data_IF_900667005989
#
_entry.id   IF_900667005989
#
_cell.length_a   1.000
_cell.length_b   1.000
_cell.length_c   1.000
_cell.angle_alpha   90.00
_cell.angle_beta   90.00
_cell.angle_gamma   90.00
#
_symmetry.space_group_name_H-M   'P 1'
#
loop_
_entity.id
_entity.type
_entity.pdbx_description
1 polymer ?
#
# COMPACT_ATOMS: atom_id res chain seq x y z
N UNK A 1 36.48 -2.08 -13.16
CA UNK A 1 35.62 -2.88 -13.46
C UNK A 1 35.31 -3.73 -14.36
N UNK A 2 36.97 -3.92 -15.46
CA UNK A 2 37.36 -5.36 -16.27
C UNK A 2 37.65 -6.44 -15.49
N UNK A 3 38.89 -6.23 -14.34
CA UNK A 3 38.96 -6.72 -13.01
C UNK A 3 37.67 -7.33 -12.18
N UNK A 4 36.71 -6.92 -11.88
CA UNK A 4 35.54 -7.27 -11.05
C UNK A 4 34.48 -7.91 -11.68
N UNK A 5 34.28 -7.57 -12.85
CA UNK A 5 33.42 -8.52 -13.73
C UNK A 5 34.42 -9.48 -14.20
N UNK A 6 35.66 -9.62 -14.42
CA UNK A 6 36.64 -11.14 -14.44
C UNK A 6 36.78 -11.75 -13.59
N UNK A 7 37.11 -11.17 -12.37
CA UNK A 7 37.05 -12.44 -10.87
C UNK A 7 36.12 -13.12 -10.75
N UNK A 8 34.45 -12.50 -10.94
CA UNK A 8 33.37 -13.01 -10.68
C UNK A 8 32.80 -13.92 -11.77
N UNK A 9 33.15 -13.57 -13.12
CA UNK A 9 33.07 -14.64 -14.27
C UNK A 9 33.89 -16.09 -14.51
N UNK A 10 34.99 -15.89 -13.57
CA UNK A 10 35.76 -16.97 -13.15
C UNK A 10 35.93 -17.72 -12.11
N UNK A 11 34.71 -17.26 -11.31
CA UNK A 11 33.90 -17.91 -10.07
C UNK A 11 32.65 -18.79 -10.73
N UNK A 12 32.49 -19.68 -11.66
CA UNK A 12 31.47 -20.60 -12.16
C UNK A 12 30.50 -21.11 -10.69
N UNK A 13 30.71 -21.48 -9.72
CA UNK A 13 30.11 -22.04 -8.45
C UNK A 13 29.29 -20.19 -7.88
N UNK A 14 30.00 -19.17 -7.74
CA UNK A 14 29.00 -18.26 -7.34
C UNK A 14 28.33 -17.75 -8.26
N UNK A 15 28.64 -17.96 -9.50
CA UNK A 15 27.62 -17.08 -10.42
C UNK A 15 26.23 -17.84 -10.11
N UNK A 16 26.85 -19.55 -10.67
CA UNK A 16 25.33 -20.20 -10.51
C UNK A 16 24.74 -20.29 -9.65
N UNK A 17 24.86 -19.65 -8.51
CA UNK A 17 24.42 -19.63 -7.29
C UNK A 17 23.67 -18.60 -7.10
N UNK A 18 23.93 -17.51 -7.25
CA UNK A 18 23.29 -16.08 -7.60
C UNK A 18 22.30 -16.25 -8.38
N UNK A 19 22.69 -16.66 -9.76
CA UNK A 19 21.60 -16.64 -10.70
C UNK A 19 20.56 -17.49 -10.55
N UNK A 20 20.96 -18.58 -10.16
CA UNK A 20 20.18 -19.22 -9.50
C UNK A 20 18.95 -19.49 -8.58
N UNK A 21 19.55 -18.60 -7.58
CA UNK A 21 19.14 -18.41 -5.94
C UNK A 21 17.61 -18.22 -6.81
N UNK A 22 17.35 -16.59 -7.01
CA UNK A 22 16.09 -15.97 -7.33
C UNK A 22 15.25 -16.41 -7.84
N UNK A 23 15.35 -16.97 -9.42
CA UNK A 23 14.38 -17.94 -9.80
C UNK A 23 14.04 -19.64 -9.42
N UNK A 24 15.34 -19.86 -8.03
CA UNK A 24 14.15 -21.14 -7.72
C UNK A 24 13.77 -20.27 -6.07
N UNK A 25 14.26 -19.53 -5.38
CA UNK A 25 12.90 -18.90 -4.89
C UNK A 25 12.07 -18.57 -4.94
N UNK A 26 12.29 -17.66 -6.21
CA UNK A 26 10.40 -17.45 -7.13
C UNK A 26 9.61 -18.65 -7.17
N UNK A 27 10.26 -20.02 -7.88
CA UNK A 27 9.48 -21.09 -7.78
C UNK A 27 8.74 -21.59 -6.48
N UNK A 28 9.54 -21.79 -5.85
CA UNK A 28 9.18 -22.22 -4.54
C UNK A 28 8.19 -21.19 -4.07
N UNK A 29 8.18 -20.09 -3.99
CA UNK A 29 7.25 -19.06 -3.51
C UNK A 29 6.25 -19.03 -4.03
N UNK A 30 6.25 -19.00 -5.49
CA UNK A 30 4.95 -19.29 -6.39
C UNK A 30 4.11 -20.50 -6.32
N UNK A 31 4.96 -21.66 -5.93
CA UNK A 31 4.42 -23.02 -6.39
C UNK A 31 3.43 -23.20 -5.11
N UNK A 32 4.33 -22.45 -3.94
CA UNK A 32 3.30 -22.93 -2.12
C UNK A 32 2.32 -22.07 -2.12
N UNK A 33 2.54 -20.79 -2.85
CA UNK A 33 1.52 -19.80 -3.06
C UNK A 33 -0.14 -19.73 -4.13
N UNK A 34 0.17 -20.74 -5.37
CA UNK A 34 -0.41 -20.82 -5.87
C UNK A 34 -1.75 -21.88 -5.75
N UNK A 35 -2.57 -20.80 -4.26
CA UNK A 35 -3.68 -21.47 -3.93
C UNK A 35 -4.67 -21.63 -4.96
N UNK A 36 -5.57 -22.98 -5.16
CA UNK A 36 -7.09 -22.99 -5.53
C UNK A 36 -7.90 -23.85 -5.28
N UNK A 37 -9.00 -24.00 -4.68
CA UNK A 37 -9.37 -24.92 -4.17
C UNK A 37 -9.97 -26.46 -4.47
N UNK A 38 -9.59 -27.44 -4.25
CA UNK A 38 -9.47 -28.65 -4.48
C UNK A 38 -10.66 -29.46 -4.55
N UNK A 39 -12.50 -28.13 -4.23
CA UNK A 39 -13.42 -29.20 -4.17
C UNK A 39 -13.73 -29.95 -4.95
N UNK A 40 -14.72 -31.26 -4.95
CA UNK A 40 -14.93 -31.74 -6.12
C UNK A 40 -16.06 -30.82 -7.19
N UNK A 41 -16.36 -29.96 -6.86
CA UNK A 41 -16.83 -28.74 -7.56
C UNK A 41 -15.89 -28.23 -8.60
N UNK A 42 -14.95 -28.31 -8.54
CA UNK A 42 -13.71 -27.34 -9.04
C UNK A 42 -13.48 -27.92 -10.43
N UNK A 43 -14.29 -27.63 -11.68
CA UNK A 43 -14.18 -28.13 -12.64
C UNK A 43 -12.71 -27.40 -13.33
N UNK A 44 -12.79 -25.83 -13.35
CA UNK A 44 -11.37 -24.91 -13.70
C UNK A 44 -10.69 -24.90 -13.23
N UNK A 45 -9.72 -25.61 -11.90
CA UNK A 45 -8.50 -25.64 -11.50
C UNK A 45 -8.38 -23.94 -10.86
N UNK A 46 -7.04 -23.68 -11.31
CA UNK A 46 -6.37 -22.50 -11.02
C UNK A 46 -7.07 -21.31 -11.34
N UNK A 47 -7.63 -20.60 -10.61
CA UNK A 47 -8.14 -19.29 -11.15
C UNK A 47 -7.52 -18.05 -10.44
N UNK A 48 -6.51 -17.15 -10.67
CA UNK A 48 -6.00 -15.89 -10.43
C UNK A 48 -6.44 -14.93 -9.51
N UNK A 49 -7.83 -14.80 -10.11
CA UNK A 49 -8.70 -14.01 -8.89
C UNK A 49 -9.23 -14.56 -7.83
N UNK A 50 -8.99 -15.78 -7.42
CA UNK A 50 -9.31 -16.97 -6.04
C UNK A 50 -8.21 -16.84 -5.47
N UNK A 51 -7.17 -16.69 -5.90
CA UNK A 51 -5.56 -16.87 -5.34
C UNK A 51 -6.15 -16.31 -3.77
N UNK A 52 -6.28 -17.03 -2.89
CA UNK A 52 -6.08 -15.87 -1.61
C UNK A 52 -5.15 -15.40 -1.08
N UNK A 53 -3.55 -16.12 -1.18
CA UNK A 53 -2.21 -16.08 -0.82
C UNK A 53 -1.24 -15.05 -1.63
N UNK A 54 -2.35 -14.64 -2.75
CA UNK A 54 -1.65 -13.25 -3.67
C UNK A 54 -1.03 -12.19 -3.15
N UNK A 55 -1.64 -11.63 -1.95
CA UNK A 55 -0.53 -10.10 -1.18
C UNK A 55 0.27 -10.69 -0.37
N UNK A 56 0.32 -12.15 0.17
CA UNK A 56 1.12 -12.56 1.06
C UNK A 56 2.59 -12.53 -0.03
N UNK A 57 2.38 -13.46 -1.64
CA UNK A 57 2.84 -13.72 -2.59
C UNK A 57 3.90 -11.86 -3.44
N UNK A 58 3.28 -10.56 -2.76
CA UNK A 58 3.94 -9.68 -3.60
C UNK A 58 4.68 -9.41 -2.01
N UNK A 59 4.27 -9.54 -0.86
CA UNK A 59 4.90 -8.97 -0.15
C UNK A 59 6.50 -9.93 0.60
N UNK A 60 6.40 -10.74 0.30
CA UNK A 60 7.19 -12.03 0.17
C UNK A 60 8.42 -11.78 -0.91
N UNK A 61 7.62 -10.98 -2.04
CA UNK A 61 8.82 -10.81 -3.29
C UNK A 61 9.36 -9.77 -3.23
N UNK A 62 9.29 -8.79 -2.43
CA UNK A 62 9.61 -7.60 -1.71
C UNK A 62 10.81 -8.18 -1.15
N UNK A 63 10.39 -9.06 -0.27
CA UNK A 63 11.31 -9.43 1.11
C UNK A 63 12.13 -10.09 0.21
N UNK A 64 12.42 -10.81 -0.44
CA UNK A 64 13.16 -11.93 -1.25
C UNK A 64 14.16 -10.40 -2.13
N UNK A 65 13.28 -9.66 -2.80
CA UNK A 65 14.00 -9.10 -3.32
C UNK A 65 15.30 -7.88 -2.74
N UNK A 66 15.15 -7.74 -1.28
CA UNK A 66 15.94 -6.81 -0.07
C UNK A 66 16.84 -8.15 0.61
N UNK A 67 16.80 -9.23 0.34
CA UNK A 67 17.55 -10.41 1.32
C UNK A 67 18.74 -10.87 -0.05
N UNK A 68 18.18 -11.10 -0.78
CA UNK A 68 19.19 -11.06 -1.83
C UNK A 68 20.01 -9.58 -2.41
N UNK A 69 19.55 -8.67 -2.37
CA UNK A 69 20.30 -7.18 -2.83
C UNK A 69 21.49 -7.38 -1.28
N UNK A 70 21.06 -7.73 -0.24
CA UNK A 70 21.39 -7.18 1.27
C UNK A 70 22.52 -8.72 1.04
N UNK A 71 22.43 -9.93 0.82
CA UNK A 71 23.30 -11.27 0.77
C UNK A 71 24.51 -10.66 -0.63
N UNK A 72 24.16 -10.82 -1.60
CA UNK A 72 24.72 -9.90 -3.15
C UNK A 72 26.20 -9.54 -2.90
N UNK A 73 25.84 -8.22 -1.96
CA UNK A 73 26.49 -6.72 -1.35
C UNK A 73 27.70 -6.67 -0.46
N UNK A 74 26.79 -7.60 0.76
CA UNK A 74 27.38 -7.83 2.24
C UNK A 74 28.85 -7.86 2.09
N UNK A 75 29.24 -8.91 1.16
CA UNK A 75 30.98 -9.11 1.70
C UNK A 75 31.72 -8.62 0.28
N UNK A 76 31.18 -7.76 -0.68
CA UNK A 76 31.98 -7.14 -1.82
C UNK A 76 33.23 -6.53 -0.99
N UNK A 77 32.82 -5.32 -0.30
CA UNK A 77 34.09 -4.80 0.10
C UNK A 77 35.27 -4.79 1.08
N UNK A 78 34.00 -5.90 2.23
CA UNK A 78 35.41 -6.89 2.90
C UNK A 78 36.03 -7.76 2.29
N UNK A 79 35.71 -8.10 1.59
CA UNK A 79 36.71 -9.50 0.63
C UNK A 79 38.01 -8.45 0.15
N UNK A 80 37.55 -7.41 -0.50
CA UNK A 80 38.56 -6.28 -1.42
C UNK A 80 39.37 -5.67 0.18
N UNK A 81 39.32 -5.60 1.21
CA UNK A 81 39.81 -4.96 2.40
C UNK A 81 41.65 -5.22 2.47
N UNK A 82 41.84 -6.54 2.02
CA UNK A 82 43.51 -7.02 2.47
C UNK A 82 43.91 -6.21 0.96
N UNK A 83 43.36 -6.46 -0.22
CA UNK A 83 44.19 -5.69 -1.16
C UNK A 83 44.07 -4.25 -1.79
N UNK A 84 42.94 -3.64 -1.18
CA UNK A 84 42.78 -2.18 -1.07
C UNK A 84 43.99 -1.75 0.32
N UNK A 85 44.28 -1.77 1.01
CA UNK A 85 45.56 -1.89 2.01
C UNK A 85 46.84 -1.99 1.41
N UNK A 86 47.00 -2.74 0.49
CA UNK A 86 48.25 -2.58 -0.62
C UNK A 86 48.26 -1.89 -1.33
N UNK A 87 47.32 -1.89 -2.10
CA UNK A 87 47.06 -0.65 -2.97
C UNK A 87 46.78 0.75 -2.37
N UNK A 88 46.92 0.83 -1.05
CA UNK A 88 46.71 2.21 -1.11
C UNK A 88 48.09 3.10 -1.87
N UNK A 89 49.04 2.92 -1.82
CA UNK A 89 50.13 3.83 -2.19
C UNK A 89 49.99 3.62 -3.69
N UNK A 90 48.84 3.50 -4.07
CA UNK A 90 48.49 3.74 -6.09
C UNK A 90 48.21 4.78 -6.26
N UNK A 91 47.48 5.69 -5.30
CA UNK A 91 46.49 6.74 -5.53
C UNK A 91 45.56 6.63 -6.39
N UNK A 92 44.72 5.15 -6.14
CA UNK A 92 43.76 5.03 -7.31
C UNK A 92 42.32 5.47 -6.39
N UNK A 93 41.30 6.17 -7.45
CA UNK A 93 40.46 7.03 -6.75
C UNK A 93 39.00 5.59 -6.14
N UNK A 94 39.08 6.65 -4.56
CA UNK A 94 38.15 5.53 -4.22
C UNK A 94 36.45 5.73 -4.79
N UNK A 95 36.21 7.32 -5.49
CA UNK A 95 34.84 7.31 -6.21
C UNK A 95 34.67 6.16 -7.46
N UNK A 96 35.93 5.95 -8.02
CA UNK A 96 35.49 5.13 -9.45
C UNK A 96 35.63 3.43 -9.26
N UNK A 97 36.24 2.93 -8.00
CA UNK A 97 36.33 1.30 -7.31
C UNK A 97 34.71 1.52 -6.50
N UNK A 98 33.83 2.51 -5.73
CA UNK A 98 32.71 2.49 -5.59
C UNK A 98 31.76 2.35 -6.47
N UNK A 99 31.59 3.35 -7.38
CA UNK A 99 30.96 3.35 -8.92
C UNK A 99 31.15 1.82 -9.76
N UNK A 100 32.06 1.59 -9.87
CA UNK A 100 32.64 0.21 -10.49
C UNK A 100 31.60 -0.80 -9.53
N UNK A 101 32.10 -1.26 -8.35
CA UNK A 101 31.04 -2.39 -7.49
C UNK A 101 29.50 -1.90 -7.56
N UNK A 102 29.34 -0.93 -7.76
CA UNK A 102 27.23 -0.34 -7.12
C UNK A 102 27.04 -0.75 -8.91
N UNK A 103 28.00 -0.13 -10.04
CA UNK A 103 27.32 -1.12 -11.28
C UNK A 103 27.60 -2.47 -11.32
N UNK A 104 28.29 -2.73 -11.12
CA UNK A 104 28.39 -4.39 -10.95
C UNK A 104 27.12 -5.48 -10.33
N UNK A 105 27.52 -5.03 -8.82
CA UNK A 105 25.72 -5.22 -7.75
C UNK A 105 24.56 -5.01 -8.49
N UNK A 106 24.25 -3.86 -8.90
CA UNK A 106 22.93 -3.37 -10.21
C UNK A 106 22.68 -4.25 -11.22
N UNK A 107 23.74 -4.82 -12.04
CA UNK A 107 23.94 -5.49 -13.26
C UNK A 107 23.25 -7.04 -12.63
N UNK A 108 23.77 -7.26 -11.29
CA UNK A 108 23.61 -8.56 -10.76
C UNK A 108 22.08 -8.79 -10.66
N UNK A 109 21.37 -7.90 -9.57
CA UNK A 109 20.11 -7.41 -9.05
C UNK A 109 19.29 -7.26 -10.28
N UNK A 110 19.52 -6.71 -11.21
CA UNK A 110 18.79 -6.73 -12.54
C UNK A 110 18.25 -7.99 -13.17
N UNK A 111 19.19 -8.66 -12.98
CA UNK A 111 18.85 -10.17 -13.94
C UNK A 111 18.19 -11.05 -12.88
N UNK A 112 18.47 -10.61 -11.68
CA UNK A 112 17.89 -11.80 -10.56
C UNK A 112 16.66 -11.18 -9.98
N UNK A 113 16.46 -10.16 -10.33
CA UNK A 113 14.93 -9.52 -9.75
C UNK A 113 14.24 -9.88 -11.14
N UNK A 114 14.45 -10.13 -12.30
CA UNK A 114 13.91 -9.89 -14.00
C UNK A 114 13.60 -11.30 -13.71
N UNK A 115 14.48 -12.57 -13.22
CA UNK A 115 14.51 -13.86 -13.56
C UNK A 115 13.28 -14.51 -12.57
N UNK A 116 13.18 -13.92 -11.23
CA UNK A 116 12.49 -14.16 -10.12
C UNK A 116 11.17 -13.37 -10.38
N UNK A 117 10.85 -12.37 -10.96
CA UNK A 117 9.66 -12.15 -11.64
C UNK A 117 8.87 -12.50 -12.62
N UNK A 118 9.67 -13.32 -13.96
CA UNK A 118 9.55 -14.08 -14.75
C UNK A 118 8.87 -15.40 -14.17
N UNK A 119 9.54 -16.00 -13.51
CA UNK A 119 9.22 -17.48 -12.86
C UNK A 119 8.19 -17.16 -12.05
N UNK A 120 8.12 -15.97 -10.84
CA UNK A 120 7.08 -16.10 -10.18
C UNK A 120 5.49 -15.55 -10.92
N UNK A 121 5.62 -14.63 -11.47
CA UNK A 121 4.44 -14.55 -12.45
C UNK A 121 3.85 -15.56 -13.03
N UNK A 122 4.61 -16.13 -14.06
CA UNK A 122 4.16 -17.22 -14.80
C UNK A 122 3.09 -18.28 -14.19
N UNK A 123 3.76 -18.64 -13.07
CA UNK A 123 3.24 -19.85 -12.27
C UNK A 123 2.01 -19.02 -11.61
N UNK A 124 2.20 -18.01 -11.19
CA UNK A 124 0.87 -17.72 -11.11
C UNK A 124 0.03 -16.58 -11.96
N UNK A 125 0.73 -17.10 -12.66
CA UNK A 125 -0.55 -16.58 -14.43
C UNK A 125 -0.78 -14.89 -14.05
N UNK A 126 0.20 -13.82 -13.55
CA UNK A 126 -0.37 -12.33 -13.28
C UNK A 126 0.41 -12.06 -14.44
N UNK A 127 -0.68 -11.34 -15.19
CA UNK A 127 -0.82 -10.66 -16.73
C UNK A 127 -0.38 -9.18 -16.76
N UNK A 128 0.17 -8.88 -17.40
CA UNK A 128 0.65 -7.11 -18.25
C UNK A 128 1.73 -6.30 -16.86
N UNK A 129 1.87 -7.04 -15.80
CA UNK A 129 2.85 -6.84 -14.57
C UNK A 129 4.43 -6.57 -14.59
N UNK A 130 4.85 -7.48 -15.60
CA UNK A 130 6.05 -8.12 -15.27
C UNK A 130 7.06 -6.48 -15.44
N UNK A 131 7.25 -5.66 -15.83
CA UNK A 131 7.68 -4.52 -15.89
C UNK A 131 7.50 -3.81 -15.02
N UNK A 132 6.43 -3.62 -14.06
CA UNK A 132 5.98 -2.70 -12.95
C UNK A 132 6.42 -3.59 -12.02
N UNK A 133 6.63 -4.88 -11.95
CA UNK A 133 7.27 -5.91 -10.88
C UNK A 133 8.66 -6.21 -10.98
N UNK A 134 9.12 -6.09 -11.68
CA UNK A 134 10.52 -5.89 -12.14
C UNK A 134 11.12 -4.34 -11.83
N UNK A 135 10.27 -3.60 -12.00
CA UNK A 135 11.10 -2.30 -11.59
C UNK A 135 10.94 -1.76 -10.07
N UNK A 136 10.06 -2.46 -9.15
CA UNK A 136 10.00 -1.91 -8.58
C UNK A 136 10.51 -3.17 -7.40
N UNK A 137 10.91 -4.29 -7.92
CA UNK A 137 11.68 -5.54 -7.01
C UNK A 137 13.16 -5.19 -7.45
N UNK A 138 13.71 -4.44 -8.35
CA UNK A 138 14.59 -4.08 -8.64
C UNK A 138 15.76 -2.58 -7.85
N UNK A 139 14.79 -1.85 -7.89
CA UNK A 139 14.56 -0.67 -7.24
C UNK A 139 14.88 -0.87 -5.51
N UNK A 140 14.40 -1.44 -5.39
CA UNK A 140 14.51 -2.53 -3.70
C UNK A 140 15.57 -3.19 -3.40
N UNK A 141 16.00 -3.69 -4.59
CA UNK A 141 17.77 -4.28 -4.80
C UNK A 141 18.18 -3.75 -4.55
N UNK A 142 18.40 -2.40 -5.52
CA UNK A 142 19.43 -1.34 -5.47
C UNK A 142 19.86 -0.58 -3.75
N UNK A 143 18.05 -0.43 -3.31
CA UNK A 143 18.31 -0.16 -2.15
C UNK A 143 19.17 -0.83 -1.35
N UNK A 144 18.94 -2.15 -0.95
CA UNK A 144 19.07 -3.33 -0.66
C UNK A 144 21.22 -3.60 -0.74
N UNK A 145 21.50 -3.60 -1.99
CA UNK A 145 22.63 -3.61 -2.22
C UNK A 145 23.63 -2.12 -1.59
N UNK A 146 23.00 -0.80 -1.70
CA UNK A 146 23.60 -0.20 -0.87
C UNK A 146 24.03 -0.51 0.91
N UNK A 147 22.54 -0.51 1.31
CA UNK A 147 23.30 -1.40 2.42
C UNK A 147 23.83 -2.22 2.62
N UNK A 148 23.83 -3.12 1.94
CA UNK A 148 24.98 -4.31 1.98
C UNK A 148 26.09 -3.42 1.62
N UNK A 149 26.67 -2.82 0.88
CA UNK A 149 27.80 -2.42 1.00
C UNK A 149 28.35 -1.90 2.22
N UNK A 150 27.24 -0.76 1.97
CA UNK A 150 27.67 -0.38 3.71
C UNK A 150 28.26 -1.05 5.11
N UNK A 151 27.66 -1.92 5.29
CA UNK A 151 27.42 -3.03 6.11
C UNK A 151 28.97 -3.90 6.12
N UNK A 152 29.27 -4.00 4.57
CA UNK A 152 30.63 -4.86 3.89
C UNK A 152 31.69 -3.95 4.34
N UNK A 153 31.53 -2.45 4.42
CA UNK A 153 32.55 -1.38 4.57
C UNK A 153 32.65 -1.22 6.32
N UNK A 154 31.30 -1.21 6.80
CA UNK A 154 31.90 -1.46 8.52
C UNK A 154 32.30 -2.32 9.05
N UNK A 155 32.29 -3.58 9.07
CA UNK A 155 32.30 -4.63 9.85
C UNK A 155 33.97 -5.67 9.35
N UNK A 156 34.42 -5.99 10.10
CA UNK A 156 35.99 -7.07 10.08
C UNK A 156 35.87 -8.50 9.76
N UNK A 157 34.16 -8.97 10.32
CA UNK A 157 34.10 -10.53 9.63
C UNK A 157 33.40 -10.84 9.26
N UNK A 158 33.10 -11.77 8.26
CA UNK A 158 31.67 -12.36 7.51
C UNK A 158 30.72 -12.98 8.56
N UNK A 159 31.23 -13.27 9.58
CA UNK A 159 30.30 -14.00 10.62
C UNK A 159 29.26 -13.06 11.04
N UNK A 160 30.23 -11.60 11.52
CA UNK A 160 29.28 -10.34 11.92
C UNK A 160 28.40 -10.11 10.74
N UNK A 161 28.74 -9.83 9.61
CA UNK A 161 28.07 -9.34 8.88
C UNK A 161 26.90 -10.40 8.19
N UNK A 162 26.56 -11.34 8.50
CA UNK A 162 25.88 -12.52 8.15
C UNK A 162 24.58 -12.70 9.56
N UNK A 163 25.33 -12.02 10.52
CA UNK A 163 24.41 -11.96 11.68
C UNK A 163 23.47 -10.85 11.37
N UNK A 164 23.96 -9.76 11.31
CA UNK A 164 23.31 -8.70 10.93
C UNK A 164 21.75 -8.60 9.63
N UNK A 165 22.05 -9.47 9.04
CA UNK A 165 21.44 -9.25 7.89
C UNK A 165 20.28 -9.35 8.53
N UNK A 166 19.99 -10.96 9.19
CA UNK A 166 18.33 -11.01 9.46
C UNK A 166 17.71 -9.73 10.61
N UNK A 167 18.28 -9.22 11.19
CA UNK A 167 18.49 -7.68 12.01
C UNK A 167 18.29 -6.64 11.44
N UNK A 168 18.49 -6.53 9.94
CA UNK A 168 18.07 -5.39 9.18
C UNK A 168 16.28 -5.86 8.82
N UNK A 169 16.05 -7.10 7.83
CA UNK A 169 15.16 -7.81 7.44
C UNK A 169 13.82 -7.37 8.32
N UNK A 170 14.42 -7.97 9.39
CA UNK A 170 13.18 -8.63 10.27
C UNK A 170 12.05 -6.97 11.09
N UNK A 171 12.98 -5.89 11.22
CA UNK A 171 12.39 -4.40 10.87
C UNK A 171 11.53 -4.44 9.66
N UNK A 172 12.35 -4.32 8.38
CA UNK A 172 11.31 -4.30 7.49
C UNK A 172 10.02 -5.55 7.38
N UNK A 173 10.02 -6.45 7.65
CA UNK A 173 9.13 -7.32 7.99
C UNK A 173 7.82 -6.69 8.93
N UNK A 174 8.50 -6.51 10.15
CA UNK A 174 7.01 -5.85 10.86
C UNK A 174 6.81 -4.43 10.60
N UNK A 175 7.51 -3.49 9.93
CA UNK A 175 7.32 -2.29 9.79
C UNK A 175 6.79 -2.06 8.33
N UNK A 176 6.11 -3.07 8.41
CA UNK A 176 5.56 -2.95 6.56
C UNK A 176 4.33 -2.11 6.57
N UNK A 177 3.73 -2.44 7.31
CA UNK A 177 1.99 -2.39 7.62
C UNK A 177 1.20 -3.55 6.68
N UNK A 178 1.91 -4.78 6.42
CA UNK A 178 1.52 -5.99 5.71
C UNK A 178 1.07 -6.47 7.07
N UNK A 179 1.96 -7.16 7.86
CA UNK A 179 1.32 -8.44 8.78
C UNK A 179 1.06 -7.79 10.14
N UNK A 180 1.26 -6.78 10.43
CA UNK A 180 0.88 -5.87 11.56
C UNK A 180 0.26 -4.71 11.23
N UNK A 181 -0.92 -3.98 10.83
CA UNK A 181 -1.63 -2.54 10.76
C UNK A 181 -0.85 -1.92 11.33
N UNK A 182 -0.78 -0.41 10.88
CA UNK A 182 0.11 0.72 11.90
C UNK A 182 -1.03 1.16 12.81
N UNK A 183 -2.12 1.28 12.48
CA UNK A 183 -3.20 1.99 13.90
C UNK A 183 -3.11 0.60 14.85
N UNK A 184 -2.58 -0.67 14.81
CA UNK A 184 -2.60 -1.64 15.67
C UNK A 184 -1.38 -1.67 16.66
N UNK A 185 -0.14 -0.49 15.89
CA UNK A 185 1.01 -0.48 16.50
C UNK A 185 0.91 0.05 17.95
N UNK A 186 2.37 -0.58 18.95
CA UNK A 186 1.79 0.54 20.39
C UNK A 186 1.51 1.93 20.42
N UNK A 187 0.50 2.40 20.86
CA UNK A 187 0.59 3.65 20.85
C UNK A 187 1.28 4.95 20.91
N UNK A 188 1.84 4.24 21.80
CA UNK A 188 3.44 4.84 22.17
C UNK A 188 4.66 5.24 20.88
N UNK A 189 4.22 4.55 19.98
CA UNK A 189 4.83 4.83 18.39
C UNK A 189 3.86 5.33 17.09
N UNK A 190 2.77 5.24 17.30
CA UNK A 190 2.01 5.42 16.30
C UNK A 190 1.08 6.56 16.41
N UNK A 191 0.85 7.22 15.34
CA UNK A 191 -0.35 8.46 15.49
C UNK A 191 -1.53 8.00 14.53
N UNK A 192 -2.60 7.53 15.21
CA UNK A 192 -3.94 7.32 14.49
C UNK A 192 -4.30 7.97 12.94
N UNK A 193 -3.98 9.22 12.56
CA UNK A 193 -3.63 9.50 11.48
C UNK A 193 -2.88 9.48 9.99
N UNK A 194 -1.67 8.79 10.32
CA UNK A 194 -0.46 8.38 9.63
C UNK A 194 0.11 7.32 9.60
N UNK A 195 0.90 7.09 8.30
CA UNK A 195 1.86 6.08 8.96
C UNK A 195 3.19 6.49 9.64
N UNK A 196 3.34 5.82 10.94
CA UNK A 196 4.79 6.05 12.18
C UNK A 196 5.62 6.88 11.31
N UNK A 197 6.49 7.56 11.12
CA UNK A 197 7.89 7.96 10.87
C UNK A 197 8.85 6.82 10.62
N UNK A 198 8.88 5.81 11.17
CA UNK A 198 9.33 4.36 11.32
C UNK A 198 8.82 3.90 10.31
N UNK A 199 7.93 3.57 9.95
CA UNK A 199 7.29 2.90 8.53
C UNK A 199 7.96 3.92 7.45
N UNK A 200 8.15 5.04 7.42
CA UNK A 200 8.15 6.03 6.35
C UNK A 200 9.52 5.54 5.77
N UNK A 201 10.40 5.16 6.80
CA UNK A 201 12.15 4.64 6.54
C UNK A 201 12.06 3.27 5.93
N UNK A 202 11.07 2.05 6.03
CA UNK A 202 11.21 1.00 5.70
C UNK A 202 10.62 0.64 3.76
N UNK A 203 11.79 0.51 3.21
CA UNK A 203 11.82 0.50 1.91
C UNK A 203 10.97 -1.01 1.79
N UNK A 204 10.07 -1.56 2.43
CA UNK A 204 9.61 -2.99 2.09
C UNK A 204 8.14 -2.66 1.95
N UNK A 205 7.62 -1.74 2.36
CA UNK A 205 6.55 -0.42 2.53
C UNK A 205 6.07 -0.07 1.47
N UNK A 206 6.96 0.78 1.12
CA UNK A 206 7.04 1.31 -0.03
C UNK A 206 6.63 0.82 -1.53
N UNK A 207 7.86 -0.45 -1.47
CA UNK A 207 8.13 -1.51 -2.71
C UNK A 207 6.55 -2.27 -2.26
N UNK A 208 5.96 -2.87 -1.35
CA UNK A 208 4.47 -3.44 -1.44
C UNK A 208 3.42 -2.57 -1.48
N UNK A 209 3.69 -1.27 -1.78
CA UNK A 209 2.50 -0.41 -1.32
C UNK A 209 2.55 -0.03 -3.18
N UNK A 210 3.62 0.27 -3.37
CA UNK A 210 3.71 0.33 -4.60
C UNK A 210 3.46 -1.05 -6.10
N UNK A 211 3.60 -1.89 -5.50
CA UNK A 211 2.99 -2.95 -6.32
C UNK A 211 1.54 -3.68 -5.76
N UNK A 212 0.84 -3.47 -4.91
CA UNK A 212 -0.37 -3.90 -4.54
C UNK A 212 -1.30 -2.66 -5.23
N UNK A 213 -0.56 -1.45 -4.91
CA UNK A 213 -1.93 -0.50 -5.82
C UNK A 213 -1.36 -0.55 -7.14
N UNK A 214 -0.54 -0.72 -7.71
CA UNK A 214 -0.42 -0.63 -9.10
C UNK A 214 -0.87 -2.06 -9.77
N UNK A 215 -0.93 -3.27 -8.93
CA UNK A 215 -1.63 -4.55 -9.68
C UNK A 215 -3.25 -4.39 -9.19
N UNK A 216 -3.46 -3.86 -8.59
CA UNK A 216 -5.12 -3.18 -8.63
C UNK A 216 -5.88 -2.11 -9.06
N UNK A 217 -5.09 -0.94 -9.04
CA UNK A 217 -5.94 -0.20 -10.18
C UNK A 217 -5.20 -0.43 -12.05
N UNK A 218 -3.77 -0.45 -11.93
CA UNK A 218 -3.31 -0.57 -13.30
C UNK A 218 -3.80 -1.60 -14.13
N UNK A 219 -4.32 -2.97 -13.43
CA UNK A 219 -4.83 -4.04 -14.27
C UNK A 219 -5.81 -3.39 -15.59
N UNK A 220 -5.47 -4.58 -16.97
CA UNK A 220 -6.52 -3.86 -17.61
C UNK A 220 -8.01 -4.58 -17.65
N UNK A 221 -8.51 -4.83 -16.45
CA UNK A 221 -9.91 -5.03 -15.99
C UNK A 221 -10.31 -3.92 -15.45
N UNK A 222 -9.28 -3.37 -14.24
CA UNK A 222 -9.43 -2.27 -13.20
C UNK A 222 -9.52 -0.85 -13.59
N UNK A 223 -8.76 -0.52 -14.23
CA UNK A 223 -8.39 0.44 -15.01
C UNK A 223 -9.78 1.54 -15.57
N UNK A 224 -10.55 0.66 -16.17
CA UNK A 224 -11.68 1.19 -17.14
C UNK A 224 -12.97 1.31 -15.60
N UNK A 225 -13.02 0.90 -14.74
CA UNK A 225 -13.84 1.18 -13.30
C UNK A 225 -13.25 1.91 -12.32
N UNK A 226 -11.62 2.25 -11.67
CA UNK A 226 -11.10 2.64 -10.98
C UNK A 226 -11.45 4.18 -10.84
N UNK A 227 -11.61 5.09 -11.86
CA UNK A 227 -12.01 6.72 -11.84
C UNK A 227 -13.49 6.64 -11.46
N UNK A 228 -14.34 5.50 -11.87
CA UNK A 228 -15.87 5.55 -11.77
C UNK A 228 -15.93 5.27 -9.99
N UNK A 229 -15.28 4.02 -9.83
CA UNK A 229 -15.42 3.28 -8.56
C UNK A 229 -14.86 4.67 -7.44
N UNK A 230 -13.63 4.90 -7.63
CA UNK A 230 -13.29 5.85 -6.66
C UNK A 230 -14.14 6.88 -6.21
N UNK A 231 -14.84 7.48 -7.14
CA UNK A 231 -15.70 8.83 -7.43
C UNK A 231 -16.93 8.11 -6.13
N UNK A 232 -17.67 6.68 -6.63
CA UNK A 232 -18.17 6.04 -6.19
C UNK A 232 -17.83 5.96 -4.58
N UNK A 233 -17.30 5.92 -4.38
CA UNK A 233 -16.75 5.40 -2.64
C UNK A 233 -16.32 6.54 -1.87
N UNK A 234 -15.60 7.72 -2.88
CA UNK A 234 -15.81 8.70 -1.94
C UNK A 234 -17.29 9.02 -2.12
N UNK A 235 -18.61 8.99 -2.54
CA UNK A 235 -19.39 9.83 -2.30
C UNK A 235 -20.32 8.99 -1.40
N UNK A 236 -20.32 7.54 -1.21
CA UNK A 236 -20.53 6.07 -0.38
C UNK A 236 -20.43 6.68 0.94
N UNK A 237 -18.62 6.89 0.85
CA UNK A 237 -18.46 7.26 2.30
C UNK A 237 -18.94 8.56 3.29
N UNK A 238 -18.97 9.71 2.03
CA UNK A 238 -19.53 11.03 2.81
C UNK A 238 -21.60 10.55 3.42
N UNK A 239 -22.21 9.41 1.90
CA UNK A 239 -23.43 9.68 2.78
C UNK A 239 -23.85 8.72 3.88
N UNK A 240 -22.99 7.29 3.87
CA UNK A 240 -23.05 6.49 4.62
C UNK A 240 -22.17 6.64 5.84
N UNK A 241 -21.10 6.99 6.03
CA UNK A 241 -20.42 6.83 7.38
C UNK A 241 -19.93 8.83 7.72
N UNK A 242 -19.87 9.48 7.03
CA UNK A 242 -19.84 10.81 7.65
C UNK A 242 -21.29 11.60 7.95
N UNK A 243 -22.04 11.40 7.03
CA UNK A 243 -23.70 11.79 7.78
C UNK A 243 -23.95 11.41 8.64
N UNK A 244 -23.91 10.52 8.95
CA UNK A 244 -24.80 8.88 9.87
C UNK A 244 -24.00 9.70 11.03
N UNK A 245 -22.15 10.04 11.21
CA UNK A 245 -21.44 10.63 12.42
C UNK A 245 -22.05 12.12 12.56
N UNK A 246 -21.89 12.32 11.82
CA UNK A 246 -22.48 13.93 11.73
C UNK A 246 -23.84 14.23 12.83
N UNK A 247 -24.90 13.37 12.25
CA UNK A 247 -26.37 13.06 13.10
C UNK A 247 -26.38 12.65 14.35
N UNK A 248 -25.16 11.62 14.49
CA UNK A 248 -24.89 10.91 16.23
C UNK A 248 -24.40 11.85 16.46
N UNK A 249 -23.36 12.81 16.27
CA UNK A 249 -23.08 14.08 17.25
C UNK A 249 -24.13 14.81 17.59
N UNK A 250 -24.70 15.63 16.85
CA UNK A 250 -25.71 16.50 16.94
C UNK A 250 -26.27 15.80 17.62
N UNK A 251 -27.59 14.55 17.79
CA UNK A 251 -28.14 13.93 18.74
C UNK A 251 -27.51 13.47 20.13
N UNK A 252 -26.62 13.78 19.81
CA UNK A 252 -25.46 13.47 21.43
C UNK A 252 -25.68 15.10 21.63
N UNK A 253 -25.45 15.79 21.34
CA UNK A 253 -25.28 17.27 22.01
C UNK A 253 -26.94 17.68 22.30
N UNK A 254 -27.77 17.44 21.82
CA UNK A 254 -29.29 17.90 21.93
C UNK A 254 -29.72 17.24 23.23
N UNK A 255 -29.23 15.98 23.23
CA UNK A 255 -29.92 14.77 24.03
C UNK A 255 -29.14 15.75 25.72
N UNK A 256 -28.04 15.65 25.75
CA UNK A 256 -26.95 16.25 27.14
C UNK A 256 -26.86 17.81 27.32
N UNK A 257 -27.99 18.27 26.26
CA UNK A 257 -27.83 19.89 26.96
C UNK A 257 -28.35 20.42 28.51
N UNK A 258 -28.24 20.71 29.01
CA UNK A 258 -28.24 21.54 30.38
C UNK A 258 -27.59 20.29 31.06
N UNK A 259 -27.16 19.66 30.96
CA UNK A 259 -26.47 18.11 32.14
C UNK A 259 -24.71 18.97 31.77
N UNK A 260 -24.09 19.58 33.30
CA UNK A 260 -23.46 19.88 34.04
C UNK A 260 -21.85 18.44 33.40
N UNK A 261 -22.20 17.53 33.67
CA UNK A 261 -21.43 16.65 33.82
C UNK A 261 -20.91 16.04 32.08
N UNK A 262 -21.82 16.84 31.33
CA UNK A 262 -21.54 16.19 29.27
C UNK A 262 -20.79 17.89 29.33
N UNK A 263 -20.59 18.65 29.86
CA UNK A 263 -20.21 19.70 29.13
C UNK A 263 -18.40 19.63 28.42
N UNK A 264 -17.55 19.43 28.21
CA UNK A 264 -16.51 18.21 27.63
C UNK A 264 -17.54 18.06 26.48
N UNK A 265 -17.76 16.92 26.34
CA UNK A 265 -18.71 15.85 25.24
C UNK A 265 -19.46 17.07 24.39
N UNK A 266 -20.14 17.98 25.02
CA UNK A 266 -21.14 18.39 23.97
C UNK A 266 -20.01 19.60 23.18
N UNK A 267 -18.94 20.37 24.18
CA UNK A 267 -17.95 21.37 23.04
C UNK A 267 -17.00 20.36 22.21
N UNK A 268 -16.92 19.34 22.02
CA UNK A 268 -15.95 18.67 21.64
C UNK A 268 -17.00 17.83 20.28
N UNK A 269 -17.98 17.40 20.45
CA UNK A 269 -19.09 17.12 19.28
C UNK A 269 -19.61 18.29 18.63
N UNK A 270 -19.47 19.76 19.23
CA UNK A 270 -19.91 21.28 18.40
C UNK A 270 -18.58 21.47 17.94
N UNK A 271 -17.26 21.24 18.52
CA UNK A 271 -16.14 21.35 17.38
C UNK A 271 -15.98 20.58 16.18
N UNK A 272 -16.09 19.29 16.53
CA UNK A 272 -16.34 18.66 15.63
C UNK A 272 -17.41 18.54 14.38
N UNK A 273 -18.76 19.01 15.15
CA UNK A 273 -19.91 19.31 13.43
C UNK A 273 -19.31 20.87 13.21
N UNK A 274 -18.56 21.77 13.23
CA UNK A 274 -18.16 22.42 13.27
C UNK A 274 -16.75 22.82 12.26
N UNK A 275 -15.93 22.00 12.64
CA UNK A 275 -14.86 21.70 11.55
C UNK A 275 -15.21 21.00 10.50
N UNK A 276 -16.50 20.11 10.19
CA UNK A 276 -16.76 19.20 9.51
C UNK A 276 -17.77 19.54 8.68
N UNK A 277 -18.81 21.01 9.17
CA UNK A 277 -19.53 21.05 8.15
C UNK A 277 -18.70 22.52 7.81
N UNK A 278 -17.65 23.37 8.43
CA UNK A 278 -17.15 24.33 7.69
C UNK A 278 -15.98 23.60 6.65
N UNK A 279 -15.60 22.85 6.49
CA UNK A 279 -15.10 22.20 5.42
C UNK A 279 -15.60 21.89 4.18
N UNK A 280 -16.79 21.01 4.38
CA UNK A 280 -17.71 20.64 3.56
C UNK A 280 -18.55 22.05 2.91
N UNK A 281 -18.91 22.78 3.76
CA UNK A 281 -19.56 24.52 2.93
C UNK A 281 -18.98 24.81 2.09
N UNK A 282 -17.39 24.73 2.32
CA UNK A 282 -16.24 25.81 1.47
C UNK A 282 -16.21 24.57 0.00
N UNK A 283 -16.39 23.20 0.01
CA UNK A 283 -16.35 22.32 -0.73
C UNK A 283 -17.81 22.62 -2.39
N UNK A 284 -18.99 22.39 -0.97
CA UNK A 284 -20.42 22.14 -1.96
C UNK A 284 -20.70 23.43 -1.95
N UNK A 285 -20.83 24.64 -2.57
CA UNK A 285 -21.60 25.62 -2.57
C UNK A 285 -22.72 25.69 -2.93
N UNK A 286 -23.63 23.87 -3.57
CA UNK A 286 -24.98 23.36 -3.84
C UNK A 286 -25.75 23.54 -2.42
N UNK A 287 -25.50 23.74 -1.74
CA UNK A 287 -25.96 23.50 -0.16
C UNK A 287 -25.51 23.97 1.01
N UNK A 288 -25.67 25.09 0.97
CA UNK A 288 -25.37 26.33 2.04
C UNK A 288 -25.67 25.84 3.37
N UNK A 289 -24.83 26.49 4.40
CA UNK A 289 -25.27 26.65 5.99
C UNK A 289 -24.61 27.75 7.03
N UNK A 290 -25.42 28.87 7.41
CA UNK A 290 -25.19 30.06 7.12
C UNK A 290 -25.24 30.11 9.08
N UNK A 291 -25.30 29.09 9.71
CA UNK A 291 -25.20 28.73 11.25
C UNK A 291 -23.78 28.55 11.82
N UNK A 292 -23.16 28.28 10.49
CA UNK A 292 -21.60 27.79 11.51
C UNK A 292 -21.41 28.47 12.77
N UNK A 293 -21.03 29.57 12.61
CA UNK A 293 -21.18 30.52 14.42
C UNK A 293 -21.97 30.76 15.35
N UNK A 294 -22.71 29.33 15.46
CA UNK A 294 -23.18 29.21 16.13
C UNK A 294 -23.48 27.99 16.80
N UNK A 295 -22.82 27.42 16.13
CA UNK A 295 -22.44 25.82 16.37
C UNK A 295 -21.46 25.80 18.12
N UNK A 296 -21.65 26.93 19.06
CA UNK A 296 -21.21 26.88 20.19
C UNK A 296 -21.65 26.88 21.20
N UNK A 297 -21.39 26.15 22.36
CA UNK A 297 -22.53 25.73 23.83
C UNK A 297 -23.17 26.99 23.72
N UNK A 298 -22.56 28.12 24.14
CA UNK A 298 -23.05 29.99 24.38
C UNK A 298 -24.13 30.13 23.23
N UNK A 299 -24.25 29.31 21.93
CA UNK A 299 -24.94 30.22 21.32
C UNK A 299 -26.27 29.30 20.95
N UNK A 300 -26.24 27.79 20.80
CA UNK A 300 -26.85 26.90 20.80
C UNK A 300 -27.99 27.19 20.52
N UNK A 301 -29.27 26.77 20.32
CA UNK A 301 -30.89 26.83 20.59
C UNK A 301 -31.38 25.93 19.64
N UNK A 302 -32.82 25.33 19.91
CA UNK A 302 -33.37 25.14 19.56
C UNK A 302 -33.51 25.51 17.95
N UNK A 303 -33.69 26.42 17.32
CA UNK A 303 -33.53 27.39 16.28
C UNK A 303 -31.95 26.43 15.48
N UNK A 304 -31.30 26.59 16.07
CA UNK A 304 -29.81 26.48 15.43
C UNK A 304 -29.96 24.50 15.51
N UNK A 305 -30.57 23.88 16.22
CA UNK A 305 -30.87 22.58 16.06
C UNK A 305 -31.43 22.14 14.90
N UNK A 306 -32.94 22.52 14.80
CA UNK A 306 -33.65 22.87 13.39
C UNK A 306 -32.86 22.73 12.61
N UNK A 307 -32.18 23.89 12.24
CA UNK A 307 -31.00 24.58 11.40
C UNK A 307 -30.29 23.86 10.36
N UNK A 308 -29.88 23.03 10.94
CA UNK A 308 -28.75 21.74 11.43
C UNK A 308 -29.15 20.81 10.71
N UNK A 309 -30.20 20.40 11.15
CA UNK A 309 -30.78 18.84 10.94
C UNK A 309 -31.55 18.96 9.71
N UNK A 310 -32.09 20.54 9.35
CA UNK A 310 -32.47 20.92 7.96
C UNK A 310 -31.23 20.48 7.01
N UNK A 311 -30.19 21.10 7.09
CA UNK A 311 -28.97 20.92 6.25
C UNK A 311 -28.66 19.91 6.38
N UNK A 312 -28.01 18.81 7.33
CA UNK A 312 -27.35 17.49 6.94
C UNK A 312 -28.71 16.73 6.60
N UNK A 313 -29.67 17.54 6.48
CA UNK A 313 -30.92 16.52 5.67
C UNK A 313 -30.91 16.88 3.82
N UNK A 314 -30.61 17.67 3.57
CA UNK A 314 -30.64 18.69 2.72
C UNK A 314 -29.08 17.85 1.99
N UNK A 315 -27.86 18.19 2.53
CA UNK A 315 -26.64 17.20 2.36
C UNK A 315 -26.68 15.82 2.13
N UNK A 316 -27.82 15.33 2.73
CA UNK A 316 -28.41 13.53 2.82
C UNK A 316 -28.94 13.35 0.85
N UNK A 317 -29.94 14.25 0.80
CA UNK A 317 -30.33 14.26 -0.65
C UNK A 317 -29.49 14.82 -1.88
N UNK A 318 -28.91 15.91 -1.18
CA UNK A 318 -27.64 16.17 -2.62
C UNK A 318 -26.99 14.77 -2.47
N UNK A 319 -26.36 14.14 -1.43
CA UNK A 319 -25.45 13.07 -1.89
C UNK A 319 -26.05 11.91 -2.57
N UNK A 320 -27.42 11.15 -2.38
CA UNK A 320 -28.30 10.35 -2.72
C UNK A 320 -28.40 10.73 -4.03
N UNK A 321 -28.46 11.86 -4.90
CA UNK A 321 -28.52 12.27 -6.25
C UNK A 321 -27.28 12.14 -6.77
N UNK A 322 -26.31 12.26 -6.11
CA UNK A 322 -24.73 11.84 -6.32
C UNK A 322 -24.09 10.07 -6.25
N UNK A 323 -24.90 9.70 -5.66
CA UNK A 323 -24.59 8.03 -5.11
C UNK A 323 -25.50 7.44 -6.86
N UNK A 324 -26.85 7.68 -6.66
CA UNK A 324 -27.35 7.52 -8.23
C UNK A 324 -26.88 7.50 -9.20
N UNK A 325 -26.87 8.85 -9.21
CA UNK A 325 -25.81 9.02 -10.74
C UNK A 325 -24.46 8.14 -10.61
N UNK A 326 -23.63 8.38 -9.80
CA UNK A 326 -22.57 7.64 -9.69
C UNK A 326 -22.48 5.85 -9.66
N UNK A 327 -23.52 5.36 -9.18
CA UNK A 327 -23.99 3.84 -9.57
C UNK A 327 -24.31 3.47 -10.95
N UNK A 328 -25.63 4.40 -11.36
CA UNK A 328 -25.65 4.07 -12.77
C UNK A 328 -24.62 4.34 -14.14
N UNK A 329 -23.39 5.45 -13.73
CA UNK A 329 -22.19 5.59 -14.69
C UNK A 329 -21.15 4.51 -14.56
N UNK A 330 -21.40 3.71 -13.46
CA UNK A 330 -20.98 1.99 -12.81
C UNK A 330 -21.87 1.17 -13.42
N UNK A 331 -23.00 0.65 -13.75
CA UNK A 331 -23.60 -0.15 -14.51
C UNK A 331 -24.32 0.26 -15.44
N UNK A 332 -24.27 1.53 -16.15
CA UNK A 332 -23.92 1.79 -17.71
C UNK A 332 -22.62 0.49 -18.42
N UNK A 333 -21.25 1.01 -17.66
CA UNK A 333 -20.54 0.28 -17.79
C UNK A 333 -20.49 -0.89 -18.06
N UNK A 334 -20.93 -1.80 -16.86
CA UNK A 334 -21.01 -3.05 -16.72
C UNK A 334 -22.01 -3.19 -17.72
N UNK A 335 -22.84 -3.05 -17.87
CA UNK A 335 -24.26 -3.44 -18.95
C UNK A 335 -23.32 -3.53 -20.31
N UNK A 336 -22.77 -2.34 -20.69
CA UNK A 336 -22.22 -2.58 -22.25
C UNK A 336 -21.18 -3.44 -22.16
N UNK A 337 -20.21 -4.14 -21.07
CA UNK A 337 -19.50 -4.85 -21.13
C UNK A 337 -20.03 -6.39 -20.92
N UNK A 338 -21.46 -6.70 -20.84
CA UNK A 338 -22.61 -7.55 -20.72
C UNK A 338 -23.05 -8.04 -21.20
N UNK A 339 -23.37 -7.07 -22.77
CA UNK A 339 -24.39 -6.84 -23.86
C UNK A 339 -24.80 -8.05 -24.56
N UNK A 340 -23.93 -8.98 -24.30
CA UNK A 340 -23.76 -10.94 -25.18
C UNK A 340 -23.52 -11.59 -24.28
N UNK A 341 -24.32 -12.73 -24.60
CA UNK A 341 -23.48 -13.94 -23.99
C UNK A 341 -21.77 -14.47 -24.28
N UNK A 342 -21.65 -13.70 -25.58
CA UNK A 342 -19.77 -13.85 -25.88
C UNK A 342 -19.56 -12.35 -25.27
N UNK A 343 -19.29 -11.08 -24.84
CA UNK A 343 -19.35 -10.30 -24.22
C UNK A 343 -19.24 -10.37 -22.55
N UNK A 344 -20.46 -11.63 -22.25
CA UNK A 344 -20.30 -11.45 -21.04
C UNK A 344 -19.04 -13.03 -20.27
N UNK A 345 -18.92 -13.79 -21.40
CA UNK A 345 -18.10 -14.98 -20.66
C UNK A 345 -16.70 -14.11 -21.15
N UNK A 346 -16.37 -12.89 -21.87
CA UNK A 346 -14.80 -12.13 -21.98
C UNK A 346 -15.00 -11.60 -20.96
N UNK A 347 -15.91 -10.92 -20.52
CA UNK A 347 -15.86 -9.73 -18.72
C UNK A 347 -15.64 -10.84 -18.48
N UNK A 348 -16.26 -12.22 -18.06
CA UNK A 348 -15.84 -12.84 -16.58
C UNK A 348 -14.62 -13.81 -17.34
N UNK A 349 -13.78 -14.15 -18.14
CA UNK A 349 -12.35 -14.12 -18.05
C UNK A 349 -11.23 -13.32 -17.71
N UNK A 350 -11.84 -11.59 -18.26
CA UNK A 350 -11.14 -10.70 -17.95
C UNK A 350 -10.94 -10.81 -16.64
N UNK A 351 -12.06 -10.66 -15.97
CA UNK A 351 -11.99 -10.32 -14.50
C UNK A 351 -11.07 -11.61 -13.72
N UNK A 352 -11.54 -12.81 -13.95
CA UNK A 352 -10.62 -14.04 -13.54
C UNK A 352 -9.07 -13.97 -13.80
N UNK A 353 -8.71 -13.72 -15.16
CA UNK A 353 -7.41 -12.89 -15.51
C UNK A 353 -6.92 -11.59 -14.94
N UNK A 354 -7.45 -10.66 -14.34
CA UNK A 354 -6.70 -9.46 -14.21
C UNK A 354 -7.44 -9.53 -12.70
N UNK A 355 -7.68 -9.64 -11.93
CA UNK A 355 -8.13 -8.96 -10.64
C UNK A 355 -7.71 -10.15 -9.77
N UNK A 356 -7.63 -10.21 -8.35
CA UNK A 356 -7.52 -10.82 -6.73
C UNK A 356 -8.41 -10.66 -6.24
N UNK A 357 -9.38 -10.72 -5.60
CA UNK A 357 -10.39 -10.89 -4.46
C UNK A 357 -9.71 -10.62 -3.37
N UNK A 358 -8.59 -11.07 -3.05
CA UNK A 358 -7.92 -11.29 -1.80
C UNK A 358 -7.39 -9.85 -1.64
N UNK A 359 -6.33 -9.53 -2.74
CA UNK A 359 -5.83 -8.14 -3.24
C UNK A 359 -6.83 -6.93 -2.76
N UNK A 360 -7.42 -7.21 -3.68
CA UNK A 360 -9.12 -6.16 -3.72
C UNK A 360 -9.41 -5.86 -2.43
N UNK A 361 -9.67 -7.13 -1.10
CA UNK A 361 -10.44 -6.40 0.24
C UNK A 361 -9.27 -6.49 1.22
N UNK A 362 -8.15 -6.39 0.27
CA UNK A 362 -6.73 -5.95 1.44
C UNK A 362 -6.94 -4.61 0.70
N UNK A 363 -6.62 -4.21 -0.32
CA UNK A 363 -6.42 -2.94 -0.43
C UNK A 363 -7.59 -1.66 -0.27
N UNK A 364 -8.50 -1.82 0.10
CA UNK A 364 -10.09 -1.85 0.37
C UNK A 364 -10.10 -1.79 1.86
N UNK A 365 -9.79 -2.29 2.54
CA UNK A 365 -9.62 -2.75 3.85
C UNK A 365 -10.84 -3.09 4.42
N UNK A 366 -11.46 -4.01 3.29
CA UNK A 366 -12.54 -4.11 3.44
C UNK A 366 -13.33 -4.82 5.07
N UNK A 367 -12.18 -5.82 5.71
CA UNK A 367 -12.41 -6.63 6.71
C UNK A 367 -12.32 -5.47 7.77
N UNK A 368 -12.37 -4.27 8.01
CA UNK A 368 -11.92 -3.13 8.93
C UNK A 368 -13.80 -2.85 9.60
N UNK A 369 -13.45 -2.86 10.98
CA UNK A 369 -14.85 -2.63 11.74
C UNK A 369 -15.03 -0.99 11.49
N UNK A 370 -13.82 -0.13 11.48
CA UNK A 370 -13.58 1.11 11.66
C UNK A 370 -13.51 1.67 10.61
N UNK A 371 -14.72 1.91 9.83
CA UNK A 371 -14.80 2.47 8.75
C UNK A 371 -14.49 4.45 8.46
N UNK A 372 -14.77 5.02 9.59
CA UNK A 372 -14.66 6.41 10.19
C UNK A 372 -13.77 6.57 12.18
N UNK A 373 -12.66 7.19 11.93
CA UNK A 373 -12.19 7.57 12.91
C UNK A 373 -12.62 8.81 13.29
N UNK A 374 -12.97 9.53 14.58
CA UNK A 374 -12.64 10.59 15.24
C UNK A 374 -11.16 10.88 15.71
N UNK A 375 -10.58 12.19 15.61
CA UNK A 375 -9.10 12.40 16.07
C UNK A 375 -9.42 14.26 16.03
N UNK A 376 -8.91 14.83 17.17
CA UNK A 376 -8.76 16.33 17.28
C UNK A 376 -9.71 17.16 16.30
N UNK A 377 -10.91 16.54 16.75
CA UNK A 377 -11.93 17.41 16.34
C UNK A 377 -12.25 16.88 14.77
N UNK A 378 -11.91 16.09 14.08
CA UNK A 378 -12.19 15.81 12.60
C UNK A 378 -12.96 14.28 12.41
N UNK A 379 -13.10 13.85 11.31
CA UNK A 379 -13.52 12.59 10.90
C UNK A 379 -12.69 12.13 9.93
N UNK A 380 -11.86 11.37 10.25
CA UNK A 380 -10.95 11.11 9.06
C UNK A 380 -11.48 9.45 8.85
N UNK A 381 -11.07 9.25 7.16
CA UNK A 381 -11.86 7.88 6.52
C UNK A 381 -10.77 7.04 6.39
N UNK A 382 -11.44 5.72 7.00
CA UNK A 382 -10.57 5.06 7.38
C UNK A 382 -11.22 3.56 6.37
N UNK A 383 -12.12 4.06 5.43
CA UNK A 383 -13.18 2.90 4.23
C UNK A 383 -12.39 3.12 2.82
N UNK A 384 -12.39 2.25 2.42
CA UNK A 384 -11.22 2.03 0.62
C UNK A 384 -10.49 2.65 0.88
N UNK A 385 -8.99 2.85 1.79
CA UNK A 385 -8.41 3.75 1.06
C UNK A 385 -7.54 3.79 0.03
N UNK A 386 -7.41 2.77 -0.75
CA UNK A 386 -6.51 2.61 -2.51
C UNK A 386 -7.98 3.14 -3.42
N UNK A 387 -8.69 4.07 -2.36
CA UNK A 387 -9.51 5.08 -3.65
C UNK A 387 -9.04 6.81 -2.90
N UNK A 388 -8.93 6.61 -1.63
CA UNK A 388 -8.78 8.73 -1.52
C UNK A 388 -7.36 8.82 -2.51
N UNK A 389 -7.22 10.21 -1.98
CA UNK A 389 -6.26 11.04 -2.71
C UNK A 389 -5.14 11.47 -1.64
N UNK A 390 -3.99 11.29 -2.20
CA UNK A 390 -2.57 11.66 -1.17
C UNK A 390 -2.87 13.30 -0.78
N UNK A 391 -2.32 13.40 0.08
CA UNK A 391 -2.32 14.75 0.96
C UNK A 391 -0.69 15.10 0.68
N UNK A 392 0.00 15.47 -0.02
CA UNK A 392 1.21 15.85 0.06
C UNK A 392 2.25 14.75 -0.25
N UNK A 393 3.11 14.39 0.50
CA UNK A 393 4.36 13.22 0.09
C UNK A 393 3.65 12.35 1.09
N UNK A 394 3.01 11.97 1.83
CA UNK A 394 2.90 10.99 2.79
C UNK A 394 1.51 10.38 2.51
N UNK A 395 1.74 8.50 2.21
CA UNK A 395 1.28 7.87 1.71
C UNK A 395 -0.56 7.52 2.03
N UNK A 396 -1.73 6.88 1.98
CA UNK A 396 -2.54 7.24 2.23
C UNK A 396 -3.67 5.72 2.51
N UNK A 397 -2.73 5.10 2.14
CA UNK A 397 -3.32 3.37 2.08
C UNK A 397 -3.08 2.84 2.90
N UNK A 398 -2.82 3.61 4.65
CA UNK A 398 -2.84 2.89 6.09
C UNK A 398 -3.76 4.08 7.16
#
# INVERSE_FOLDING_TARGET
MTRDILSKLTDKQYLLINFLEAPFLAFILSYLLRYFNSDTSNELGYVFRENENFPAFLFMSVIVALFIGLTVSAEEIFKDQKIRKREKFLNLSKGSYLFSKISVMFLISAIQTLSFVIVGNLILEVKGMYLSYWLVLFTTSCFANMLGLNISSSFNSAVTIYILIPFLVIPQLLLSGVMVKFDKLNPTVTVQDMVPIVGEVMTSRWAFEALAVHQFKDNEFEKQFFKIDKRFKTIEFRKNYWLGKLREKLSSVENNIGKVEEKDKIINNLNLLRNEINVEVKRNKNVEFNMIESLYIDKISDKVFKETKFYLNSLNDYYLKKYRKAYNDRDVLVTKLNKDNKAKELFIQKKNNYTNDALSDYVKDKNSLNKILELDGHLIQKADPIYLSPTGFRAHFY
#
